data_IF_679796249584
#
_entry.id   IF_679796249584
#
_cell.length_a   1.000
_cell.length_b   1.000
_cell.length_c   1.000
_cell.angle_alpha   90.00
_cell.angle_beta   90.00
_cell.angle_gamma   90.00
#
_symmetry.space_group_name_H-M   'P 1'
#
loop_
_entity.id
_entity.type
_entity.pdbx_description
1 polymer ?
#
# COMPACT_ATOMS: atom_id res chain seq x y z
N UNK A 1 -3.42 8.06 -13.09
CA UNK A 1 -2.61 7.84 -11.86
C UNK A 1 -2.77 6.73 -11.08
N UNK A 2 -2.94 5.65 -10.59
CA UNK A 2 -3.27 5.17 -9.48
C UNK A 2 -3.43 5.65 -7.85
N UNK A 3 -3.85 5.42 -7.45
CA UNK A 3 -4.05 5.73 -5.96
C UNK A 3 -3.91 4.36 -4.84
N UNK A 4 -3.14 4.60 -4.26
CA UNK A 4 -1.98 3.79 -3.25
C UNK A 4 -2.65 4.58 -1.41
N UNK A 5 -3.40 3.57 -1.09
CA UNK A 5 -3.30 3.26 0.35
C UNK A 5 -2.38 2.50 1.38
N UNK A 6 -1.64 2.91 2.78
CA UNK A 6 -1.16 2.09 3.81
C UNK A 6 -1.52 2.25 4.55
N UNK A 7 -1.39 1.67 5.74
CA UNK A 7 -1.53 1.72 7.08
C UNK A 7 -0.56 0.91 7.74
N UNK A 8 0.26 1.52 9.04
CA UNK A 8 1.02 0.84 9.92
C UNK A 8 0.63 0.97 11.37
N UNK A 9 0.16 0.44 12.09
CA UNK A 9 -0.68 1.04 13.89
C UNK A 9 0.30 0.13 14.30
N UNK A 10 0.40 0.37 16.01
CA UNK A 10 0.88 -0.43 16.85
C UNK A 10 -0.22 -1.35 17.54
N UNK A 11 -1.89 -0.98 17.41
CA UNK A 11 -2.56 -1.46 17.63
C UNK A 11 -3.48 -2.40 16.30
N UNK A 12 -4.35 -3.30 16.59
CA UNK A 12 -5.71 -3.55 15.39
C UNK A 12 -6.81 -2.43 15.24
N UNK A 13 -6.04 -1.69 14.10
CA UNK A 13 -7.13 -0.34 14.21
C UNK A 13 -7.55 -0.67 12.45
N UNK A 14 -9.30 -0.34 12.61
CA UNK A 14 -10.12 -0.53 11.28
C UNK A 14 -9.44 0.79 10.51
N UNK A 15 -9.67 0.55 9.23
CA UNK A 15 -9.64 1.74 7.98
C UNK A 15 -11.08 2.36 7.09
N UNK A 16 -12.10 1.68 8.17
CA UNK A 16 -13.07 2.26 7.43
C UNK A 16 -13.17 4.25 6.98
N UNK A 17 -12.63 4.59 7.49
CA UNK A 17 -12.44 6.06 7.42
C UNK A 17 -11.63 6.21 6.53
N UNK A 18 -10.81 5.80 6.00
CA UNK A 18 -9.24 6.36 5.39
C UNK A 18 -10.21 5.71 4.13
N UNK A 19 -10.42 4.44 4.08
CA UNK A 19 -10.87 3.59 3.01
C UNK A 19 -11.87 4.09 2.36
N UNK A 20 -12.86 4.62 3.15
CA UNK A 20 -14.43 5.19 2.78
C UNK A 20 -13.78 6.42 2.01
N UNK A 21 -12.99 7.08 2.18
CA UNK A 21 -12.33 8.20 1.15
C UNK A 21 -11.72 7.70 0.14
N UNK A 22 -10.75 6.92 0.33
CA UNK A 22 -9.98 6.27 -1.30
C UNK A 22 -11.12 5.68 -2.10
N UNK A 23 -11.85 4.76 -2.21
CA UNK A 23 -13.21 4.27 -2.82
C UNK A 23 -13.86 5.32 -3.61
N UNK A 24 -13.72 7.00 -2.87
CA UNK A 24 -14.53 7.84 -3.60
C UNK A 24 -13.80 8.14 -4.93
N UNK A 25 -12.83 8.12 -5.35
CA UNK A 25 -11.77 8.15 -6.04
C UNK A 25 -11.83 6.72 -6.97
N UNK A 26 -12.59 5.93 -6.82
CA UNK A 26 -12.10 4.62 -7.89
C UNK A 26 -13.32 4.76 -8.20
N UNK A 27 -13.95 5.64 -9.10
CA UNK A 27 -14.90 6.15 -9.80
C UNK A 27 -16.38 7.28 -9.85
N UNK A 28 -15.79 7.60 -8.52
CA UNK A 28 -16.83 8.87 -7.86
C UNK A 28 -16.21 9.84 -8.29
N UNK A 29 -15.32 10.29 -7.43
CA UNK A 29 -14.62 11.80 -7.20
C UNK A 29 -13.48 11.77 -8.53
N UNK A 30 -12.53 10.17 -8.92
CA UNK A 30 -11.46 10.00 -9.32
C UNK A 30 -12.03 9.27 -10.88
N UNK A 31 -11.06 9.23 -11.79
CA UNK A 31 -11.50 8.44 -13.21
C UNK A 31 -11.34 7.12 -12.76
N UNK A 32 -10.32 6.35 -11.52
CA UNK A 32 -9.92 5.20 -11.47
C UNK A 32 -11.25 4.34 -11.67
N UNK A 33 -11.27 3.52 -12.85
CA UNK A 33 -12.25 2.32 -12.32
C UNK A 33 -12.04 0.93 -13.29
N UNK A 34 -10.70 0.83 -13.51
CA UNK A 34 -9.95 -0.42 -13.92
C UNK A 34 -9.46 -1.22 -12.84
N UNK A 35 -10.38 -1.70 -11.58
CA UNK A 35 -10.33 -2.11 -10.71
C UNK A 35 -9.92 -1.59 -9.23
N UNK A 36 -9.95 -2.53 -7.80
CA UNK A 36 -9.54 -1.96 -6.21
C UNK A 36 -9.02 -2.64 -6.04
N UNK A 37 -8.33 -2.93 -4.58
CA UNK A 37 -7.97 -4.17 -3.88
C UNK A 37 -7.71 -3.45 -2.59
N UNK A 38 -7.44 -4.24 -1.45
CA UNK A 38 -6.93 -4.03 -0.08
C UNK A 38 -6.57 -5.26 0.73
N UNK A 39 -5.62 -5.51 1.27
CA UNK A 39 -5.19 -6.66 1.86
C UNK A 39 -4.91 -6.52 3.52
N UNK A 40 -5.41 -6.88 4.07
CA UNK A 40 -5.68 -6.72 5.63
C UNK A 40 -4.66 -7.73 6.53
N UNK A 41 -3.60 -7.76 7.23
CA UNK A 41 -2.78 -8.68 8.11
C UNK A 41 -3.67 -8.54 9.48
N UNK A 42 -3.58 -10.04 9.95
CA UNK A 42 -4.06 -10.69 10.65
C UNK A 42 -2.87 -11.45 11.78
N UNK A 43 -2.28 -10.94 12.31
CA UNK A 43 -0.86 -12.01 12.80
C UNK A 43 -0.38 -12.45 10.76
N UNK A 44 0.54 -13.72 10.87
CA UNK A 44 0.50 -14.23 9.86
C UNK A 44 -0.20 -14.33 8.52
N UNK A 45 -1.43 -13.91 9.02
CA UNK A 45 -2.65 -14.27 7.79
C UNK A 45 -2.76 -13.11 6.75
N UNK A 46 -2.92 -13.12 5.86
CA UNK A 46 -4.14 -11.71 5.40
C UNK A 46 -5.42 -12.43 4.58
N UNK A 47 -6.22 -11.37 4.92
CA UNK A 47 -7.10 -11.17 4.19
C UNK A 47 -7.33 -10.46 3.16
N UNK A 48 -7.12 -10.86 1.66
CA UNK A 48 -7.28 -10.20 0.12
C UNK A 48 -8.72 -9.82 -0.05
N UNK A 49 -8.95 -8.37 -0.57
CA UNK A 49 -10.20 -8.44 -1.11
C UNK A 49 -9.92 -7.56 -2.83
N UNK A 50 -10.37 -7.99 -3.68
CA UNK A 50 -10.15 -7.77 -5.36
C UNK A 50 -11.13 -7.52 -5.44
N UNK A 51 -11.28 -6.67 -6.83
CA UNK A 51 -12.37 -6.62 -7.32
C UNK A 51 -11.53 -5.75 -9.24
N UNK A 52 -12.33 -6.61 -10.25
CA UNK A 52 -12.07 -5.36 -11.38
C UNK A 52 -12.72 -4.42 -12.00
N UNK A 53 -13.67 -4.88 -10.95
CA UNK A 53 -14.80 -3.04 -11.06
C UNK A 53 -14.58 -1.82 -10.74
N UNK A 54 -15.33 -0.48 -11.21
CA UNK A 54 -14.48 0.29 -9.98
C UNK A 54 -15.23 0.00 -8.46
N UNK A 55 -14.61 1.10 -7.50
CA UNK A 55 -15.18 0.21 -6.27
C UNK A 55 -16.13 1.11 -6.23
N UNK A 56 -16.66 2.03 -6.48
CA UNK A 56 -18.06 2.52 -6.08
C UNK A 56 -19.12 1.76 -7.01
N UNK A 57 -18.62 0.47 -7.57
CA UNK A 57 -19.67 0.12 -8.54
C UNK A 57 -19.60 -1.67 -8.00
N UNK A 58 -18.63 -1.72 -6.68
CA UNK A 58 -18.63 -3.11 -6.08
C UNK A 58 -19.24 -3.19 -4.86
N UNK A 59 -19.65 -4.58 -4.83
CA UNK A 59 -20.25 -4.86 -3.73
C UNK A 59 -19.27 -5.47 -2.59
N UNK A 60 -18.36 -5.99 -3.04
CA UNK A 60 -16.93 -6.08 -2.42
C UNK A 60 -16.59 -5.26 -2.05
N UNK A 61 -16.43 -4.12 -2.41
CA UNK A 61 -16.11 -2.89 -2.00
C UNK A 61 -17.04 -2.27 -0.41
N UNK A 62 -18.54 -2.53 -1.01
CA UNK A 62 -19.35 -1.92 0.26
C UNK A 62 -19.20 -3.15 0.68
N UNK A 63 -19.18 -4.37 1.12
CA UNK A 63 -18.82 -5.44 2.24
C UNK A 63 -17.86 -5.01 3.03
N UNK A 64 -16.83 -4.66 2.60
CA UNK A 64 -15.47 -3.65 3.06
C UNK A 64 -15.92 -2.80 4.39
N UNK A 65 -16.66 -1.45 3.41
CA UNK A 65 -17.12 -0.58 4.18
C UNK A 65 -17.82 -0.62 5.22
N UNK A 66 -18.45 -1.49 5.26
CA UNK A 66 -19.64 -2.06 6.13
C UNK A 66 -18.67 -3.18 7.55
N UNK A 67 -18.00 -3.78 7.10
CA UNK A 67 -17.11 -4.70 8.07
C UNK A 67 -15.69 -4.41 8.26
N UNK A 68 -15.91 -3.62 10.09
CA UNK A 68 -14.35 -2.87 10.36
C UNK A 68 -13.32 -3.40 10.95
N UNK A 69 -12.86 -4.67 9.47
CA UNK A 69 -11.47 -5.48 9.72
C UNK A 69 -10.49 -4.28 10.53
N UNK A 70 -10.26 -4.71 11.72
CA UNK A 70 -8.97 -4.39 12.18
C UNK A 70 -7.96 -5.38 11.87
N UNK A 71 -6.86 -4.56 11.69
CA UNK A 71 -5.34 -4.83 11.46
C UNK A 71 -4.30 -3.62 11.73
N UNK A 72 -2.76 -4.26 12.25
CA UNK A 72 -1.96 -3.22 12.15
C UNK A 72 -1.12 -3.22 11.17
N UNK A 73 -1.16 -3.89 10.23
CA UNK A 73 -1.03 -3.07 8.48
C UNK A 73 -1.57 -3.91 7.20
N UNK A 74 -1.91 -2.39 6.71
CA UNK A 74 -2.80 -2.56 5.47
C UNK A 74 -2.47 -1.88 4.20
N UNK A 75 -2.38 -2.41 3.22
CA UNK A 75 -2.13 -2.00 1.91
C UNK A 75 -3.62 -2.09 0.99
N UNK A 76 -4.06 -1.22 0.25
CA UNK A 76 -4.86 -0.61 -0.99
C UNK A 76 -4.61 0.15 -2.06
N UNK A 77 -5.37 -0.61 -2.55
CA UNK A 77 -4.89 0.19 -4.33
C UNK A 77 -6.12 0.62 -4.81
N UNK A 78 -6.41 1.27 -6.02
CA UNK A 78 -7.43 1.38 -6.49
C UNK A 78 -6.83 1.41 -8.17
N UNK A 79 -6.92 0.92 -8.89
CA UNK A 79 -6.50 1.10 -10.11
C UNK A 79 -6.92 1.90 -11.47
N UNK A 80 -6.21 2.54 -12.20
CA UNK A 80 -6.33 3.29 -13.55
C UNK A 80 -5.51 2.39 -14.44
N UNK A 81 -6.07 1.61 -15.29
CA UNK A 81 -5.06 0.85 -16.30
C UNK A 81 -4.41 1.34 -17.15
N UNK A 82 -2.92 1.62 -17.36
CA UNK A 82 -2.46 1.59 -18.51
C UNK A 82 -1.48 0.42 -19.35
N UNK A 83 -1.07 -0.75 -18.14
CA UNK A 83 -0.50 -1.72 -19.05
C UNK A 83 -1.50 -2.51 -18.40
N UNK A 84 -1.46 -3.98 -19.22
CA UNK A 84 -2.16 -5.19 -18.78
C UNK A 84 -3.82 -5.12 -19.00
N UNK A 85 -4.66 -6.28 -19.20
CA UNK A 85 -6.12 -5.96 -19.71
C UNK A 85 -6.94 -5.66 -17.74
N UNK A 86 -8.06 -5.11 -18.33
CA UNK A 86 -8.81 -5.12 -16.71
C UNK A 86 -8.84 -6.22 -16.75
N UNK A 87 -8.56 -6.59 -15.21
CA UNK A 87 -9.14 -8.15 -14.93
C UNK A 87 -8.27 -8.31 -13.79
N UNK A 88 -8.98 -9.15 -12.96
CA UNK A 88 -7.93 -9.82 -11.31
C UNK A 88 -6.47 -10.07 -11.10
N UNK A 89 -6.01 -10.05 -12.15
CA UNK A 89 -4.78 -11.00 -12.43
C UNK A 89 -4.27 -9.51 -12.14
N UNK A 90 -4.51 -8.62 -12.90
CA UNK A 90 -3.90 -7.27 -13.03
C UNK A 90 -4.39 -5.92 -11.71
N UNK A 91 -4.69 -6.84 -10.54
CA UNK A 91 -5.34 -6.30 -9.84
C UNK A 91 -4.55 -6.11 -8.05
N UNK A 92 -4.33 -4.91 -7.89
CA UNK A 92 -3.33 -4.68 -6.40
C UNK A 92 -4.16 -5.06 -5.47
N UNK A 93 -3.65 -5.33 -4.14
CA UNK A 93 -2.83 -5.83 -4.38
C UNK A 93 -1.81 -7.04 -4.65
N UNK A 94 -0.76 -7.29 -5.19
CA UNK A 94 -0.27 -8.41 -4.91
C UNK A 94 0.30 -9.34 -4.05
N UNK A 95 -0.32 -10.18 -3.95
CA UNK A 95 0.07 -11.83 -2.37
C UNK A 95 1.34 -12.44 -3.05
N UNK A 96 2.21 -12.78 -2.63
CA UNK A 96 3.58 -14.36 -2.61
C UNK A 96 3.94 -14.53 -1.22
N UNK A 97 4.26 -16.26 -1.40
CA UNK A 97 4.84 -16.17 -0.44
C UNK A 97 6.43 -16.68 -0.13
N UNK A 98 7.41 -16.05 0.57
CA UNK A 98 8.25 -15.87 0.99
C UNK A 98 8.87 -15.99 2.20
N UNK A 99 9.86 -16.76 2.70
CA UNK A 99 10.45 -17.45 3.68
C UNK A 99 9.41 -17.60 5.17
N UNK A 100 8.48 -18.59 4.74
CA UNK A 100 7.27 -18.83 5.33
C UNK A 100 6.10 -17.42 5.92
N UNK A 101 6.35 -16.39 5.02
CA UNK A 101 5.61 -15.25 5.13
C UNK A 101 4.68 -15.00 3.72
N UNK A 102 3.38 -14.34 3.81
CA UNK A 102 2.83 -13.68 2.98
C UNK A 102 3.45 -12.23 2.75
N UNK A 103 4.02 -11.93 1.19
CA UNK A 103 4.48 -10.54 1.28
C UNK A 103 3.57 -10.08 0.37
N UNK A 104 2.72 -8.91 0.64
CA UNK A 104 2.01 -7.94 -0.35
C UNK A 104 2.47 -6.81 -0.57
N UNK A 105 2.37 -6.08 -2.36
CA UNK A 105 2.51 -5.46 -2.77
C UNK A 105 1.32 -4.23 -3.86
N UNK A 106 1.59 -3.07 -3.28
CA UNK A 106 1.01 -2.42 -4.49
C UNK A 106 1.64 -1.32 -4.57
N UNK A 107 1.71 -1.22 -6.32
CA UNK A 107 2.42 0.05 -6.90
C UNK A 107 1.45 0.84 -7.99
N UNK A 108 2.00 2.77 -7.92
CA UNK A 108 1.45 3.06 -8.80
C UNK A 108 2.74 3.92 -9.73
N UNK A 109 2.75 3.76 -10.67
CA UNK A 109 3.67 3.88 -11.97
C UNK A 109 3.51 3.40 -13.26
N UNK A 110 4.27 3.49 -13.81
CA UNK A 110 4.87 2.69 -14.97
C UNK A 110 5.78 3.01 -15.19
N UNK A 111 6.76 1.54 -15.44
CA UNK A 111 8.13 1.13 -15.82
C UNK A 111 8.02 0.71 -17.31
N UNK A 112 8.82 1.79 -18.14
CA UNK A 112 9.29 1.44 -19.58
C UNK A 112 10.17 0.21 -19.71
N UNK A 113 10.06 -0.91 -20.76
CA UNK A 113 10.63 -1.98 -21.24
C UNK A 113 11.20 -2.25 -19.76
N UNK A 114 10.42 -3.17 -19.33
CA UNK A 114 10.62 -3.53 -18.14
C UNK A 114 10.41 -4.87 -18.07
N UNK A 115 11.38 -5.89 -18.42
CA UNK A 115 11.67 -7.36 -18.57
C UNK A 115 12.77 -7.75 -18.01
N UNK A 116 12.25 -7.58 -16.67
CA UNK A 116 13.48 -8.30 -15.30
C UNK A 116 13.88 -10.08 -15.95
N UNK A 117 14.56 -10.58 -15.65
CA UNK A 117 14.98 -11.89 -15.64
C UNK A 117 14.10 -12.95 -15.02
N UNK A 118 13.60 -13.72 -15.87
CA UNK A 118 12.91 -14.81 -14.93
C UNK A 118 13.51 -15.37 -13.76
N UNK A 119 12.93 -15.90 -12.65
CA UNK A 119 13.22 -16.48 -11.37
C UNK A 119 11.60 -17.46 -10.86
N UNK A 120 12.31 -17.79 -9.40
CA UNK A 120 11.22 -18.76 -9.07
C UNK A 120 9.59 -17.80 -8.76
N UNK A 121 9.62 -16.70 -8.35
CA UNK A 121 8.67 -15.93 -8.75
C UNK A 121 8.03 -15.37 -10.21
N UNK A 122 6.83 -15.42 -10.63
CA UNK A 122 6.49 -15.23 -12.36
C UNK A 122 5.26 -14.73 -11.86
N UNK A 123 4.68 -13.19 -13.02
CA UNK A 123 3.81 -12.74 -12.57
C UNK A 123 2.47 -13.89 -13.34
N UNK A 124 1.25 -13.78 -12.72
CA UNK A 124 0.55 -14.26 -12.86
C UNK A 124 -0.40 -13.33 -14.24
N UNK A 125 -0.58 -11.89 -14.04
CA UNK A 125 -0.79 -11.43 -15.03
C UNK A 125 -0.19 -10.55 -15.98
N UNK A 126 -0.26 -9.54 -16.77
CA UNK A 126 0.62 -8.54 -17.92
C UNK A 126 1.22 -7.55 -17.18
N UNK A 127 1.34 -6.87 -16.25
CA UNK A 127 1.52 -5.89 -15.57
C UNK A 127 2.82 -5.87 -15.29
N UNK A 128 3.80 -4.76 -15.54
CA UNK A 128 4.89 -4.25 -15.37
C UNK A 128 5.06 -4.22 -13.85
N UNK A 129 4.12 -3.88 -13.00
CA UNK A 129 4.13 -4.11 -11.54
C UNK A 129 4.01 -5.51 -11.37
N UNK A 130 3.34 -6.09 -11.58
CA UNK A 130 3.24 -7.80 -10.85
C UNK A 130 5.40 -8.14 -11.45
N UNK A 131 5.85 -7.53 -12.68
CA UNK A 131 6.50 -8.21 -12.89
C UNK A 131 7.79 -7.81 -11.78
N UNK A 132 7.81 -6.27 -11.42
CA UNK A 132 8.61 -5.71 -10.46
C UNK A 132 8.78 -6.52 -9.00
N UNK A 133 7.61 -6.57 -8.32
CA UNK A 133 7.21 -7.04 -7.26
C UNK A 133 7.76 -8.68 -7.84
N UNK A 134 7.62 -9.61 -8.22
CA UNK A 134 8.21 -11.23 -8.53
C UNK A 134 9.85 -11.06 -8.58
N UNK A 135 10.12 -9.98 -9.47
CA UNK A 135 11.88 -9.48 -9.72
C UNK A 135 12.44 -8.83 -8.20
N UNK A 136 11.72 -8.08 -7.70
CA UNK A 136 11.58 -7.65 -5.60
C UNK A 136 12.25 -9.40 -5.28
N UNK A 137 11.17 -9.89 -4.98
CA UNK A 137 10.96 -10.83 -4.52
C UNK A 137 12.07 -12.22 -4.81
N UNK A 138 12.49 -12.33 -6.20
CA UNK A 138 13.53 -12.83 -6.75
C UNK A 138 14.73 -12.52 -6.10
N UNK A 139 14.67 -11.14 -5.89
CA UNK A 139 15.96 -10.63 -5.63
C UNK A 139 16.37 -11.13 -3.92
N UNK A 140 15.65 -10.72 -3.15
CA UNK A 140 15.30 -11.12 -1.43
C UNK A 140 15.74 -12.64 -1.47
N UNK A 141 15.02 -13.33 -2.45
CA UNK A 141 14.99 -14.89 -2.08
C UNK A 141 16.72 -14.94 -3.12
N UNK A 142 17.12 -15.15 -3.70
CA UNK A 142 18.62 -14.83 -3.92
C UNK A 142 19.65 -14.30 -2.85
N UNK A 143 19.73 -13.15 -2.26
CA UNK A 143 20.44 -12.56 -1.49
C UNK A 143 19.91 -13.61 -0.20
N UNK A 144 18.65 -13.93 0.39
CA UNK A 144 18.60 -14.49 1.40
C UNK A 144 17.66 -15.77 1.41
N UNK A 145 18.54 -17.30 1.48
CA UNK A 145 17.39 -18.24 1.24
C UNK A 145 16.82 -18.52 2.04
N UNK A 146 17.24 -18.62 3.20
CA UNK A 146 16.58 -18.12 4.58
C UNK A 146 15.73 -17.43 5.09
N UNK A 147 14.95 -16.60 5.61
CA UNK A 147 14.44 -15.32 6.38
C UNK A 147 15.49 -14.92 7.37
N UNK A 148 15.54 -13.34 6.60
CA UNK A 148 16.40 -12.77 7.89
C UNK A 148 15.70 -11.11 8.54
N UNK A 149 16.18 -10.96 9.30
CA UNK A 149 15.35 -9.42 10.10
C UNK A 149 15.19 -8.14 8.63
N UNK A 150 14.47 -7.53 9.31
CA UNK A 150 14.25 -6.35 7.89
C UNK A 150 15.32 -5.51 7.56
N UNK A 151 16.05 -5.32 8.57
CA UNK A 151 17.44 -4.41 8.69
C UNK A 151 18.48 -5.04 8.01
N UNK A 152 18.51 -6.43 7.53
CA UNK A 152 19.87 -7.01 6.72
C UNK A 152 18.90 -7.23 5.44
N UNK A 153 17.64 -7.09 5.27
CA UNK A 153 17.15 -7.14 3.67
C UNK A 153 16.79 -6.06 3.29
N UNK A 154 16.73 -5.10 3.97
CA UNK A 154 16.09 -3.66 3.58
C UNK A 154 17.46 -3.00 2.48
N UNK A 155 18.65 -3.19 2.68
CA UNK A 155 19.39 -2.70 1.18
C UNK A 155 19.24 -3.60 0.29
N UNK A 156 18.39 -4.65 -0.12
CA UNK A 156 18.47 -5.38 -1.56
C UNK A 156 16.86 -4.42 -1.79
N UNK A 157 15.82 -4.04 -0.98
CA UNK A 157 14.26 -3.52 -1.19
C UNK A 157 15.03 -2.11 -2.15
N UNK A 158 15.65 -1.18 -1.09
CA UNK A 158 16.25 -0.07 -1.54
C UNK A 158 16.87 -0.06 -2.84
N UNK A 159 17.82 -0.66 -2.75
CA UNK A 159 18.61 -0.67 -4.33
C UNK A 159 17.21 -1.20 -5.88
N UNK A 160 16.47 -2.22 -5.38
CA UNK A 160 15.66 -2.40 -6.63
C UNK A 160 14.92 -1.40 -6.61
N UNK A 161 14.24 -1.40 -5.44
CA UNK A 161 13.22 0.48 -6.05
C UNK A 161 14.12 1.03 -6.62
N UNK A 162 15.51 1.95 -6.23
CA UNK A 162 16.19 2.82 -6.66
C UNK A 162 16.61 2.32 -8.49
N UNK A 163 16.79 0.69 -8.86
CA UNK A 163 16.53 0.82 -9.90
C UNK A 163 15.16 0.74 -11.07
N UNK A 164 14.43 0.33 -10.32
CA UNK A 164 12.98 0.69 -11.06
C UNK A 164 12.69 1.90 -11.04
N UNK A 165 12.86 2.94 -10.20
CA UNK A 165 12.52 4.55 -10.51
C UNK A 165 13.35 5.26 -11.80
N UNK A 166 14.35 4.33 -11.97
CA UNK A 166 15.05 4.82 -13.45
C UNK A 166 14.73 4.71 -14.73
N UNK A 167 13.22 3.74 -14.82
CA UNK A 167 12.56 2.95 -15.45
C UNK A 167 11.22 4.02 -15.88
N UNK A 168 10.68 4.92 -14.47
CA UNK A 168 9.67 5.58 -14.75
C UNK A 168 9.34 6.18 -13.20
N UNK A 169 7.98 6.11 -13.19
CA UNK A 169 7.20 6.36 -11.94
C UNK A 169 6.88 5.15 -11.52
N UNK A 170 7.64 5.13 -10.47
CA UNK A 170 7.74 3.75 -8.58
C UNK A 170 7.43 3.98 -7.47
N UNK A 171 6.24 4.22 -7.41
CA UNK A 171 5.47 4.71 -5.82
C UNK A 171 5.00 3.14 -5.66
N UNK A 172 5.81 2.19 -4.42
CA UNK A 172 5.56 1.23 -4.24
C UNK A 172 5.13 1.36 -2.35
N UNK A 173 3.95 0.25 -1.98
CA UNK A 173 4.10 -0.13 -0.49
C UNK A 173 4.01 -1.40 -0.76
N UNK A 174 5.03 -2.27 0.16
CA UNK A 174 5.85 -3.29 0.89
C UNK A 174 5.38 -3.87 1.49
N UNK A 175 4.77 -5.03 2.20
CA UNK A 175 5.08 -5.59 3.65
C UNK A 175 5.16 -7.10 3.60
N UNK A 176 5.62 -7.45 4.73
CA UNK A 176 5.29 -8.96 4.91
C UNK A 176 4.48 -9.19 6.13
N UNK A 177 3.79 -8.26 6.52
CA UNK A 177 3.09 -8.31 8.22
C UNK A 177 3.63 -7.08 9.23
N UNK A 178 4.51 -7.93 9.59
CA UNK A 178 5.50 -7.12 10.44
C UNK A 178 5.96 -5.40 10.43
N UNK A 179 6.23 -5.25 9.40
CA UNK A 179 6.54 -3.78 9.00
C UNK A 179 5.67 -3.43 7.52
N UNK A 180 5.79 -2.53 7.45
CA UNK A 180 5.41 -1.54 5.82
C UNK A 180 7.01 -0.75 5.51
N UNK A 181 7.18 -1.16 4.04
CA UNK A 181 7.89 -0.16 3.64
C UNK A 181 7.47 0.41 2.49
N UNK A 182 7.78 1.84 2.25
CA UNK A 182 7.69 2.67 1.28
C UNK A 182 8.68 3.35 0.26
N UNK A 183 8.12 3.59 -1.10
CA UNK A 183 8.79 4.04 -1.84
C UNK A 183 8.54 5.07 -2.51
N UNK A 184 8.86 6.56 -2.69
CA UNK A 184 8.34 7.75 -3.36
C UNK A 184 9.32 7.71 -4.52
N UNK A 185 8.60 7.92 -5.75
CA UNK A 185 9.07 8.32 -6.66
C UNK A 185 8.51 9.98 -7.34
N UNK A 186 7.33 10.25 -7.09
CA UNK A 186 6.83 11.39 -7.07
C UNK A 186 5.91 11.67 -6.45
N UNK A 187 4.74 11.01 -6.22
CA UNK A 187 3.38 11.45 -5.36
C UNK A 187 3.73 10.46 -4.04
N UNK A 188 3.41 10.83 -3.04
CA UNK A 188 3.37 9.79 -1.46
C UNK A 188 3.02 10.95 -0.42
N UNK A 189 2.14 10.95 0.30
CA UNK A 189 1.85 11.58 0.99
C UNK A 189 1.66 10.46 2.67
N UNK A 190 1.98 11.01 4.05
CA UNK A 190 1.79 10.47 5.15
C UNK A 190 1.42 10.94 6.18
N UNK A 191 0.40 10.84 6.93
CA UNK A 191 0.18 10.98 8.22
C UNK A 191 -0.12 10.36 9.29
N UNK A 192 1.35 10.67 9.95
CA UNK A 192 0.97 9.78 12.00
C UNK A 192 0.48 10.63 12.69
N UNK A 193 -1.10 9.92 13.15
CA UNK A 193 -1.84 9.99 14.32
C UNK A 193 -1.75 9.75 15.75
N UNK A 194 -1.89 10.30 16.76
CA UNK A 194 -1.41 9.69 18.07
C UNK A 194 -2.15 10.33 19.03
N UNK A 195 -2.79 9.79 20.08
CA UNK A 195 -4.02 10.05 20.98
C UNK A 195 -3.22 11.49 21.71
N UNK A 196 -4.15 12.27 21.83
CA UNK A 196 -5.59 12.31 21.59
C UNK A 196 -5.78 12.46 20.33
N UNK A 197 -6.46 11.88 19.31
CA UNK A 197 -6.54 12.05 18.54
C UNK A 197 -7.59 13.45 18.11
N UNK A 198 -7.42 14.17 17.30
CA UNK A 198 -8.73 15.40 16.70
C UNK A 198 -9.23 15.20 15.30
N UNK A 199 -10.51 15.61 14.87
CA UNK A 199 -11.22 15.34 13.96
C UNK A 199 -10.60 15.48 12.91
N UNK A 200 -11.07 14.29 11.88
CA UNK A 200 -10.84 14.47 10.81
C UNK A 200 -11.79 14.37 9.65
N UNK A 201 -11.35 14.61 8.39
CA UNK A 201 -12.66 15.79 7.53
C UNK A 201 -12.19 14.93 6.00
N UNK A 202 -12.79 13.86 5.71
CA UNK A 202 -12.13 13.40 3.90
C UNK A 202 -12.50 14.55 2.90
N UNK A 203 -11.52 15.01 2.30
CA UNK A 203 -11.73 15.30 0.92
C UNK A 203 -12.92 14.84 -0.38
N UNK A 204 -12.50 13.61 -0.07
CA UNK A 204 -13.50 13.29 -0.92
C UNK A 204 -14.64 12.64 -0.67
N UNK A 205 -15.11 12.52 0.68
CA UNK A 205 -16.43 12.51 1.05
C UNK A 205 -16.69 13.38 2.57
N UNK A 206 -18.54 13.39 2.44
CA UNK A 206 -19.47 14.50 3.10
C UNK A 206 -19.03 13.52 4.82
N UNK A 207 -17.88 13.25 5.44
CA UNK A 207 -17.61 12.37 6.54
C UNK A 207 -16.67 12.81 7.52
N UNK A 208 -16.86 13.13 8.50
CA UNK A 208 -16.13 13.54 9.55
C UNK A 208 -16.07 12.89 10.55
N UNK A 209 -15.16 12.10 10.93
CA UNK A 209 -14.51 11.39 12.51
C UNK A 209 -13.82 11.81 13.77
N UNK A 210 -14.71 11.86 15.03
CA UNK A 210 -14.24 12.16 16.17
C UNK A 210 -13.12 10.72 16.78
N UNK A 211 -12.17 10.53 16.58
CA UNK A 211 -11.27 9.78 16.68
C UNK A 211 -11.04 9.85 18.61
N UNK A 212 -11.81 10.73 19.30
CA UNK A 212 -11.28 10.70 20.20
C UNK A 212 -11.61 9.48 21.31
N UNK A 213 -12.91 9.33 21.10
CA UNK A 213 -13.80 7.99 21.67
C UNK A 213 -12.93 6.74 21.05
N UNK A 214 -12.72 6.38 20.38
CA UNK A 214 -12.04 5.24 19.29
C UNK A 214 -10.68 4.96 20.08
N UNK A 215 -9.77 5.45 20.63
CA UNK A 215 -8.31 5.25 21.19
C UNK A 215 -7.74 5.76 22.38
N UNK A 216 -7.00 5.05 22.46
CA UNK A 216 -6.27 4.78 23.80
C UNK A 216 -4.71 5.45 23.88
N UNK A 217 -4.61 6.23 24.33
CA UNK A 217 -3.25 7.48 25.04
C UNK A 217 -2.01 6.53 24.46
N UNK A 218 -2.03 5.69 23.82
CA UNK A 218 -0.80 5.05 23.32
C UNK A 218 -1.07 4.46 22.38
N UNK A 219 -1.95 4.76 21.58
CA UNK A 219 -2.47 4.32 19.87
C UNK A 219 -1.52 5.38 18.97
N UNK A 220 -1.07 4.70 18.42
CA UNK A 220 -0.24 5.21 17.27
C UNK A 220 -0.55 5.01 15.82
N UNK A 221 -1.13 5.25 15.03
CA UNK A 221 -1.17 5.37 13.29
C UNK A 221 -0.79 5.84 12.66
N UNK A 222 0.23 5.46 11.51
CA UNK A 222 0.51 6.19 10.15
C UNK A 222 -0.29 5.71 9.24
N UNK A 223 -0.79 6.80 8.20
CA UNK A 223 -1.68 6.51 7.13
C UNK A 223 -0.49 7.02 5.99
N UNK A 224 -0.58 6.33 5.13
CA UNK A 224 0.21 6.57 3.70
C UNK A 224 -0.69 6.64 2.53
N UNK A 225 -0.71 7.81 1.79
CA UNK A 225 -1.30 7.74 0.26
C UNK A 225 -1.10 8.03 -0.65
N UNK A 226 -1.59 8.17 -1.85
CA UNK A 226 -1.04 9.16 -2.75
C UNK A 226 -1.15 10.84 -2.91
N UNK A 227 -2.46 10.46 -2.39
CA UNK A 227 -2.53 12.71 -2.01
C UNK A 227 -3.34 12.40 -0.87
N UNK A 228 -3.53 13.10 -0.01
CA UNK A 228 -3.75 13.68 1.41
C UNK A 228 -4.98 12.99 1.40
N UNK A 229 -5.56 12.64 2.22
CA UNK A 229 -7.22 12.21 2.57
C UNK A 229 -7.99 13.05 2.85
N UNK A 230 -7.54 14.07 3.61
CA UNK A 230 -8.28 14.98 4.80
C UNK A 230 -7.77 16.60 4.41
N UNK A 231 -8.43 17.85 4.35
CA UNK A 231 -8.28 19.09 3.99
C UNK A 231 -7.95 19.92 5.76
N UNK A 232 -8.05 18.76 6.60
CA UNK A 232 -8.07 19.59 7.89
C UNK A 232 -6.84 18.97 8.64
N UNK A 233 -6.05 18.05 8.25
CA UNK A 233 -4.94 17.73 8.74
C UNK A 233 -3.68 17.88 8.21
N UNK A 234 -2.48 18.03 8.81
CA UNK A 234 -1.28 18.34 8.00
C UNK A 234 -0.54 17.17 7.79
N UNK A 235 -0.75 16.62 6.69
CA UNK A 235 0.08 15.56 5.74
C UNK A 235 1.67 15.85 5.22
N UNK A 236 2.65 14.93 5.97
CA UNK A 236 3.89 14.91 5.03
C UNK A 236 3.85 14.67 3.96
N UNK A 237 4.63 15.48 3.26
CA UNK A 237 4.91 14.61 1.18
C UNK A 237 6.01 14.59 1.25
N UNK A 238 6.07 13.04 0.78
CA UNK A 238 7.59 12.54 0.48
C UNK A 238 7.92 13.04 -0.47
N UNK A 239 9.34 13.14 -1.01
CA UNK A 239 10.00 13.54 -1.84
C UNK A 239 10.47 12.17 -2.85
N UNK A 240 10.76 12.64 -4.10
CA UNK A 240 11.33 11.35 -5.20
C UNK A 240 12.80 10.87 -4.54
N UNK A 241 12.65 9.72 -4.62
CA UNK A 241 13.65 8.82 -4.02
C UNK A 241 13.76 8.53 -2.52
N UNK A 242 12.86 9.16 -1.93
CA UNK A 242 12.53 8.57 -0.19
C UNK A 242 12.04 7.37 -0.07
N UNK A 243 12.45 6.65 1.21
CA UNK A 243 12.00 5.61 1.41
C UNK A 243 11.69 5.49 2.48
N UNK A 244 11.01 4.75 3.11
CA UNK A 244 10.19 5.06 5.13
C UNK A 244 10.30 3.34 5.25
N UNK A 245 11.01 2.85 5.91
CA UNK A 245 10.52 1.54 6.80
C UNK A 245 9.45 1.64 8.04
N UNK A 246 8.31 1.38 8.33
CA UNK A 246 7.68 1.49 9.61
C UNK A 246 6.78 0.49 10.63
N UNK A 247 6.82 0.32 11.31
CA UNK A 247 6.66 -0.23 12.41
C UNK A 247 5.74 0.51 13.41
N UNK A 248 4.66 -0.44 13.43
CA UNK A 248 3.16 0.05 14.64
C UNK A 248 2.91 1.52 14.46
N UNK A 249 3.16 2.20 13.10
CA UNK A 249 2.85 3.65 13.55
C UNK A 249 4.35 4.23 13.32
N UNK A 250 5.05 4.02 13.76
CA UNK A 250 6.55 4.35 14.14
C UNK A 250 7.20 4.54 12.72
N UNK A 251 8.29 5.50 12.78
CA UNK A 251 9.54 5.11 11.64
C UNK A 251 10.64 4.38 12.03
N UNK A 252 10.71 3.45 11.71
CA UNK A 252 11.84 2.50 12.26
C UNK A 252 13.33 3.07 11.55
N UNK A 253 13.01 3.05 10.34
CA UNK A 253 13.99 4.07 9.70
C UNK A 253 13.93 4.86 8.11
N UNK A 254 14.45 5.59 7.62
CA UNK A 254 14.52 6.61 6.43
C UNK A 254 15.46 6.87 5.61
N UNK A 255 15.30 6.82 4.32
CA UNK A 255 16.54 7.88 3.63
C UNK A 255 16.19 8.16 2.38
N UNK A 256 17.12 8.89 1.50
CA UNK A 256 17.00 8.95 0.21
C UNK A 256 18.02 8.31 -0.52
N UNK A 257 17.37 7.94 -2.04
CA UNK A 257 18.68 7.67 -3.39
C UNK A 257 18.50 8.35 -4.40
#
# INVERSE_FOLDING_TARGET
MCELLGMSANVPTDIVFSFTGLMQRGGGTGPHRDGWGIAFYEGRGVRLFQDPLASVDSEVARLVQRFPIKSETVIGHIRQANVGKVGLSNTHPFIRELGGRYWTFAHNGQLADFQPKPGFYRPVGETDSEAAFCDLLNRVRRAFPEPVPVEVLLPVLISACDEYRKKGVFNALISDGDWLFTFCSSKLAYITRRAPFGPARLKDADLTVDFHAETTPDDVVTVIATEPLTDNENWTLQQSGEWVLWWGGEVLAKGRV
#
